data_IF_685052413431
#
_entry.id   IF_685052413431
#
_cell.length_a   1.000
_cell.length_b   1.000
_cell.length_c   1.000
_cell.angle_alpha   90.00
_cell.angle_beta   90.00
_cell.angle_gamma   90.00
#
_symmetry.space_group_name_H-M   'P 1'
#
loop_
_entity.id
_entity.type
_entity.pdbx_description
1 polymer ?
#
# COMPACT_ATOMS: atom_id res chain seq x y z
N UNK A 1 -30.59 21.45 -45.76
CA UNK A 1 -30.54 20.61 -45.74
C UNK A 1 -29.06 20.21 -44.46
N UNK A 2 -29.62 18.68 -43.81
CA UNK A 2 -29.44 18.48 -42.16
C UNK A 2 -27.66 18.72 -42.06
N UNK A 3 -27.47 19.45 -41.25
CA UNK A 3 -25.94 19.13 -40.53
C UNK A 3 -26.27 17.88 -39.52
N UNK A 4 -24.76 17.01 -40.56
CA UNK A 4 -25.01 15.61 -39.64
C UNK A 4 -24.21 15.48 -38.76
N UNK A 5 -24.94 15.41 -37.18
CA UNK A 5 -24.40 15.04 -35.79
C UNK A 5 -23.24 14.04 -35.64
N UNK A 6 -22.20 14.40 -36.32
CA UNK A 6 -20.80 13.49 -36.28
C UNK A 6 -20.33 13.87 -34.67
N UNK A 7 -21.25 13.66 -33.82
CA UNK A 7 -20.44 13.74 -32.30
C UNK A 7 -20.84 12.65 -31.24
N UNK A 8 -21.18 11.03 -31.65
CA UNK A 8 -21.88 10.52 -30.11
C UNK A 8 -19.80 9.81 -29.98
N UNK A 9 -19.24 9.71 -30.87
CA UNK A 9 -18.19 8.37 -30.91
C UNK A 9 -16.85 9.40 -30.03
N UNK A 10 -16.84 10.47 -29.88
CA UNK A 10 -15.68 11.51 -29.02
C UNK A 10 -15.54 11.49 -28.04
N UNK A 11 -17.31 11.27 -27.27
CA UNK A 11 -17.51 11.46 -25.66
C UNK A 11 -16.98 10.31 -25.27
N UNK A 12 -17.41 8.90 -25.67
CA UNK A 12 -17.02 7.53 -25.40
C UNK A 12 -15.45 7.08 -25.07
N UNK A 13 -14.57 8.10 -25.46
CA UNK A 13 -13.04 7.65 -26.08
C UNK A 13 -12.49 8.65 -24.68
N UNK A 14 -12.89 10.03 -24.00
CA UNK A 14 -12.58 10.71 -23.41
C UNK A 14 -13.40 9.89 -21.71
N UNK A 15 -14.07 9.08 -21.93
CA UNK A 15 -14.44 8.41 -20.64
C UNK A 15 -13.94 7.19 -19.93
N UNK A 16 -12.90 6.61 -21.11
CA UNK A 16 -12.03 5.81 -20.73
C UNK A 16 -10.44 6.08 -20.33
N UNK A 17 -10.56 7.37 -20.62
CA UNK A 17 -8.94 8.00 -20.26
C UNK A 17 -9.17 8.16 -18.66
N UNK A 18 -10.04 8.24 -18.15
CA UNK A 18 -10.41 8.70 -16.37
C UNK A 18 -9.76 7.28 -15.77
N UNK A 19 -9.83 6.18 -15.95
CA UNK A 19 -9.55 4.66 -15.06
C UNK A 19 -8.06 4.26 -15.71
N UNK A 20 -7.38 5.09 -16.43
CA UNK A 20 -5.40 5.01 -16.15
C UNK A 20 -4.94 5.28 -14.73
N UNK A 21 -5.70 3.75 -13.62
CA UNK A 21 -4.97 4.16 -12.51
C UNK A 21 -3.49 3.59 -13.21
N UNK A 22 -2.21 3.77 -11.96
CA UNK A 22 -1.44 3.37 -11.66
C UNK A 22 -0.81 2.35 -12.32
N UNK A 23 -0.90 2.11 -13.64
CA UNK A 23 -0.99 0.26 -13.68
C UNK A 23 0.44 -0.29 -13.52
N UNK A 24 0.24 -1.17 -12.82
CA UNK A 24 1.15 -2.80 -12.25
C UNK A 24 1.59 -3.14 -12.86
N UNK A 25 2.78 -3.75 -13.15
CA UNK A 25 3.26 -4.78 -14.66
C UNK A 25 4.43 -5.14 -13.92
N UNK A 26 4.27 -6.91 -13.84
CA UNK A 26 5.03 -8.11 -13.48
C UNK A 26 5.96 -8.61 -15.02
N UNK A 27 6.64 -7.95 -15.58
CA UNK A 27 7.55 -8.50 -16.73
C UNK A 27 8.31 -9.58 -16.78
N UNK A 28 9.00 -9.85 -15.32
CA UNK A 28 9.17 -11.37 -15.00
C UNK A 28 8.35 -12.40 -15.13
N UNK A 29 7.27 -11.88 -15.03
CA UNK A 29 6.18 -13.41 -14.50
C UNK A 29 4.57 -12.59 -15.19
N UNK A 30 4.43 -11.96 -16.34
CA UNK A 30 3.01 -11.98 -17.10
C UNK A 30 2.09 -12.67 -16.56
N UNK A 31 1.99 -13.96 -15.92
CA UNK A 31 0.81 -14.69 -15.80
C UNK A 31 1.00 -14.60 -14.14
N UNK A 32 1.21 -13.76 -13.26
CA UNK A 32 1.23 -13.22 -11.98
C UNK A 32 0.07 -12.76 -12.00
N UNK A 33 -0.84 -13.08 -10.83
CA UNK A 33 -2.17 -12.18 -10.43
C UNK A 33 -1.04 -10.94 -9.01
N UNK A 34 -1.50 -9.65 -9.77
CA UNK A 34 -1.55 -9.15 -9.01
C UNK A 34 -2.21 -8.92 -7.53
N UNK A 35 -3.37 -9.17 -7.64
CA UNK A 35 -4.35 -9.04 -6.56
C UNK A 35 -3.84 -10.33 -5.34
N UNK A 36 -2.88 -11.73 -6.02
CA UNK A 36 -2.64 -12.51 -4.78
C UNK A 36 -1.34 -12.12 -4.63
N UNK A 37 -0.19 -11.45 -5.36
CA UNK A 37 0.69 -10.98 -4.52
C UNK A 37 0.44 -9.32 -3.60
N UNK A 38 -0.64 -8.76 -3.84
CA UNK A 38 -0.82 -7.53 -3.30
C UNK A 38 -1.34 -8.13 -2.14
N UNK A 39 -2.24 -9.18 -1.93
CA UNK A 39 -2.82 -9.72 -0.55
C UNK A 39 -1.83 -10.39 0.38
N UNK A 40 -0.72 -10.96 -0.53
CA UNK A 40 0.31 -11.51 0.28
C UNK A 40 1.10 -10.66 1.34
N UNK A 41 1.65 -9.23 0.30
CA UNK A 41 2.27 -8.07 1.08
C UNK A 41 1.29 -7.46 2.09
N UNK A 42 0.50 -7.21 1.99
CA UNK A 42 -0.58 -6.66 2.94
C UNK A 42 -0.44 -7.27 4.55
N UNK A 43 -0.49 -8.67 4.10
CA UNK A 43 -0.41 -9.90 5.23
C UNK A 43 0.94 -9.52 6.33
N UNK A 44 1.74 -9.52 5.24
CA UNK A 44 3.31 -9.37 5.65
C UNK A 44 3.30 -7.79 6.16
N UNK A 45 2.98 -7.02 5.77
CA UNK A 45 2.90 -5.91 6.26
C UNK A 45 1.82 -5.47 7.77
N UNK A 46 0.76 -6.51 7.92
CA UNK A 46 0.39 -6.20 9.24
C UNK A 46 0.77 -6.96 10.20
N UNK A 47 1.43 -8.29 9.60
CA UNK A 47 2.53 -9.19 10.86
C UNK A 47 3.40 -8.01 11.15
N UNK A 48 4.23 -7.47 10.43
CA UNK A 48 5.24 -6.69 10.72
C UNK A 48 4.88 -5.22 11.98
N UNK A 49 3.87 -4.89 11.50
CA UNK A 49 2.62 -3.96 12.10
C UNK A 49 2.36 -4.21 13.76
N UNK A 50 2.10 -5.57 13.60
CA UNK A 50 1.94 -6.27 14.56
C UNK A 50 2.84 -6.45 15.45
N UNK A 51 4.10 -7.06 15.03
CA UNK A 51 5.40 -6.90 16.35
C UNK A 51 5.58 -5.88 16.47
N UNK A 52 5.56 -4.76 15.44
CA UNK A 52 6.14 -3.54 16.14
C UNK A 52 5.20 -2.70 17.74
N UNK A 53 4.33 -3.27 17.28
CA UNK A 53 3.01 -2.76 18.36
C UNK A 53 3.43 -3.62 19.71
N UNK A 54 3.67 -5.29 19.29
CA UNK A 54 3.78 -5.93 20.75
C UNK A 54 5.53 -5.34 21.14
N UNK A 55 6.29 -5.31 20.82
CA UNK A 55 7.47 -4.59 21.04
C UNK A 55 7.42 -2.98 21.78
N UNK A 56 6.70 -2.44 21.42
CA UNK A 56 6.20 -1.18 22.13
C UNK A 56 5.74 -1.71 23.68
N UNK A 57 4.50 -2.63 23.74
CA UNK A 57 4.32 -3.01 24.75
C UNK A 57 5.03 -3.43 25.86
N UNK A 58 5.62 -4.62 25.35
CA UNK A 58 7.35 -5.29 25.91
C UNK A 58 7.87 -3.69 26.36
N UNK A 59 8.67 -3.16 25.56
CA UNK A 59 9.58 -2.04 26.04
C UNK A 59 8.50 -1.20 27.11
N UNK A 60 7.26 -0.97 27.19
CA UNK A 60 6.84 -0.18 28.04
C UNK A 60 6.36 -0.93 29.44
N UNK A 61 6.36 -2.38 28.98
CA UNK A 61 6.42 -3.32 30.34
C UNK A 61 7.67 -3.48 31.34
N UNK A 62 8.83 -3.14 30.41
CA UNK A 62 10.07 -3.28 30.87
C UNK A 62 10.44 -2.25 31.59
N UNK A 63 10.48 -1.08 31.49
CA UNK A 63 10.90 0.37 31.61
C UNK A 63 9.72 0.81 33.19
N UNK A 64 8.63 0.18 33.14
CA UNK A 64 7.63 0.56 34.13
C UNK A 64 8.12 -0.58 35.24
N UNK A 65 8.35 -2.04 35.03
CA UNK A 65 9.04 -2.86 36.18
C UNK A 65 10.50 -2.32 36.54
N UNK A 66 11.23 -1.59 36.17
CA UNK A 66 12.18 -1.35 36.29
C UNK A 66 12.16 0.51 37.33
N UNK A 67 11.37 0.61 37.22
CA UNK A 67 11.13 1.95 37.88
C UNK A 67 11.23 3.40 37.36
N UNK A 68 11.36 3.29 35.77
CA UNK A 68 12.37 4.07 34.91
C UNK A 68 11.04 5.13 34.34
N UNK A 69 10.79 6.14 34.19
CA UNK A 69 9.91 7.06 33.86
C UNK A 69 9.60 6.65 32.23
N UNK A 70 8.96 6.06 31.34
CA UNK A 70 8.56 5.69 30.17
C UNK A 70 8.29 6.64 29.60
N UNK A 71 8.80 7.81 28.44
CA UNK A 71 8.56 8.85 28.22
C UNK A 71 7.77 8.20 26.83
N UNK A 72 6.63 8.77 26.99
CA UNK A 72 5.36 8.70 26.06
C UNK A 72 5.78 8.52 24.83
N UNK A 73 5.43 7.31 24.07
CA UNK A 73 5.95 6.47 22.62
C UNK A 73 4.80 8.38 21.91
N UNK A 74 5.56 8.93 20.69
CA UNK A 74 4.87 9.99 19.98
C UNK A 74 3.51 9.69 19.90
N UNK A 75 2.56 10.19 19.69
CA UNK A 75 0.82 9.66 19.42
C UNK A 75 1.24 9.68 17.42
N UNK A 76 2.17 9.92 16.97
CA UNK A 76 2.07 9.86 15.63
C UNK A 76 2.93 8.59 14.88
N UNK A 77 3.13 7.70 15.80
CA UNK A 77 3.76 6.12 15.51
C UNK A 77 2.67 5.62 14.77
N UNK A 78 1.18 5.65 14.66
CA UNK A 78 0.07 4.94 14.39
C UNK A 78 0.08 5.38 12.54
N UNK A 79 0.67 6.60 12.14
CA UNK A 79 0.29 7.26 11.23
C UNK A 79 1.94 7.05 10.49
N UNK A 80 3.14 6.70 11.10
CA UNK A 80 4.24 6.25 10.55
C UNK A 80 4.36 4.69 10.55
N UNK A 81 3.80 3.43 11.60
CA UNK A 81 3.24 2.57 11.38
C UNK A 81 2.24 2.23 10.03
N UNK A 82 1.27 2.57 9.78
CA UNK A 82 0.44 3.12 8.02
C UNK A 82 1.24 3.19 6.95
N UNK A 83 2.51 4.40 7.39
CA UNK A 83 3.21 4.91 6.07
C UNK A 83 4.35 4.07 5.79
N UNK A 84 4.70 3.38 6.72
CA UNK A 84 6.07 1.69 6.64
C UNK A 84 5.19 0.81 6.31
N UNK A 85 3.84 0.34 6.61
CA UNK A 85 3.01 -0.53 6.41
C UNK A 85 3.05 -0.78 4.47
N UNK A 86 2.32 0.96 4.19
CA UNK A 86 2.35 1.11 1.99
C UNK A 86 3.88 0.93 2.00
N UNK A 87 4.40 1.88 2.42
CA UNK A 87 6.32 1.53 1.52
C UNK A 87 6.63 -0.54 1.83
N UNK A 88 5.93 -1.03 2.68
CA UNK A 88 6.94 -2.00 3.11
C UNK A 88 5.85 -3.12 1.64
N UNK A 89 4.62 -2.72 1.68
CA UNK A 89 4.00 -3.63 0.64
C UNK A 89 4.12 -3.13 -1.06
N UNK A 90 4.94 -2.05 -0.83
CA UNK A 90 5.56 -1.21 -2.16
C UNK A 90 6.50 -1.81 -2.56
N UNK A 91 7.93 -2.26 -1.37
CA UNK A 91 8.71 -2.86 -1.42
C UNK A 91 8.67 -4.39 -1.68
N UNK A 92 8.18 -5.23 -0.72
CA UNK A 92 7.06 -6.37 -1.01
C UNK A 92 6.85 -6.81 -3.15
N UNK A 93 5.94 -6.14 -3.33
CA UNK A 93 5.98 -6.20 -4.83
C UNK A 93 6.62 -5.95 -5.81
N UNK A 94 7.85 -4.42 -5.23
CA UNK A 94 9.04 -4.57 -6.39
C UNK A 94 9.94 -6.03 -6.62
N UNK A 95 9.66 -6.24 -5.16
CA UNK A 95 10.57 -8.05 -5.38
C UNK A 95 10.16 -9.03 -5.32
N UNK A 96 9.13 -9.17 -5.75
CA UNK A 96 8.60 -9.55 -6.21
C UNK A 96 8.15 -9.03 -8.11
N UNK A 97 8.93 -8.38 -8.65
CA UNK A 97 9.00 -8.14 -10.15
C UNK A 97 7.92 -7.18 -10.37
N UNK A 98 7.08 -6.47 -9.20
CA UNK A 98 6.02 -5.69 -10.32
C UNK A 98 6.57 -3.78 -9.99
N UNK A 99 6.40 -3.41 -11.39
CA UNK A 99 6.63 -1.54 -11.19
C UNK A 99 5.21 -1.32 -11.31
N UNK A 100 5.12 -0.14 -10.77
CA UNK A 100 4.67 0.29 -10.64
C UNK A 100 5.09 1.63 -12.85
N UNK A 101 4.22 1.56 -13.43
CA UNK A 101 4.08 2.65 -14.72
C UNK A 101 3.49 3.61 -14.75
#
# INVERSE_FOLDING_TARGET
MKLVVLFPSLLVASLLAACAGAQWENPAHPDASFKADLATCQRDAERVSRLSQTRQVADQTICTRQGVDCMPLPENQTADAVATGQGMVKRCLANRGWQAR
#
